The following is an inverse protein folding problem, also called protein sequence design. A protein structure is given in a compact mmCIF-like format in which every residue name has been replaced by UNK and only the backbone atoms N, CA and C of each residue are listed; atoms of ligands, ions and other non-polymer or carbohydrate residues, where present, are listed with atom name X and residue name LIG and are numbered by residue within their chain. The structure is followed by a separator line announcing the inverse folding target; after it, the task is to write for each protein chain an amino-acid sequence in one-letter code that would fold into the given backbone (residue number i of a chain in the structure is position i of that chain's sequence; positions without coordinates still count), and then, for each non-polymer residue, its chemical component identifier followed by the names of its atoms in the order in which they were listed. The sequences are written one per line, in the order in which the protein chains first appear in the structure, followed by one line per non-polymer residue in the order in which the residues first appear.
data_IF_186286988397
#
_entry.id   IF_186286988397
#
_cell.length_a   1.000
_cell.length_b   1.000
_cell.length_c   1.000
_cell.angle_alpha   90.00
_cell.angle_beta   90.00
_cell.angle_gamma   90.00
#
_symmetry.space_group_name_H-M   'P 1'
#
loop_
_entity.id
_entity.type
_entity.pdbx_description
1 polymer ?
#
# COMPACT_ATOMS: atom_id res chain seq x y z
N UNK A 1 -7.52 -57.84 -1.32
CA UNK A 1 -7.81 -57.05 -0.33
C UNK A 1 -6.77 -56.24 -0.24
N UNK A 2 -6.95 -55.22 -1.55
CA UNK A 2 -5.98 -53.90 -2.13
C UNK A 2 -6.44 -52.71 -2.29
N UNK A 3 -7.85 -52.73 -2.16
CA UNK A 3 -9.07 -51.32 -2.38
C UNK A 3 -8.84 -50.79 -1.33
N UNK A 4 -9.17 -50.52 -0.22
CA UNK A 4 -8.80 -49.99 1.22
C UNK A 4 -7.76 -48.72 1.15
N UNK A 5 -6.52 -49.76 1.03
CA UNK A 5 -5.23 -49.03 0.96
C UNK A 5 -5.11 -47.80 0.04
N UNK A 6 -5.41 -47.76 -1.08
CA UNK A 6 -5.64 -46.90 -2.39
C UNK A 6 -6.29 -45.59 -2.14
N UNK A 7 -7.73 -45.78 -1.63
CA UNK A 7 -8.42 -44.70 -1.35
C UNK A 7 -8.34 -43.75 0.20
N UNK A 8 -7.48 -44.41 0.68
CA UNK A 8 -6.92 -43.53 2.45
C UNK A 8 -5.80 -42.88 1.69
N UNK A 9 -4.93 -43.08 0.42
CA UNK A 9 -3.44 -42.53 0.56
C UNK A 9 -4.10 -41.20 -0.75
N UNK A 10 -5.21 -41.35 -1.50
CA UNK A 10 -5.73 -40.36 -2.32
C UNK A 10 -6.54 -39.20 -0.94
N UNK A 11 -7.02 -40.16 0.11
CA UNK A 11 -7.50 -38.73 0.75
C UNK A 11 -6.66 -37.85 1.94
N UNK A 12 -5.26 -38.35 2.06
CA UNK A 12 -4.70 -37.55 2.45
C UNK A 12 -3.51 -36.57 0.92
N UNK A 13 -3.27 -37.37 -0.07
CA UNK A 13 -3.12 -36.32 -0.98
C UNK A 13 -4.10 -34.89 -0.85
N UNK A 14 -5.26 -34.88 -1.02
CA UNK A 14 -6.45 -34.49 -1.23
C UNK A 14 -6.24 -32.96 -0.22
N UNK A 15 -5.80 -33.87 0.98
CA UNK A 15 -5.56 -32.32 2.18
C UNK A 15 -4.61 -31.92 2.14
N UNK A 16 -3.55 -32.55 1.62
CA UNK A 16 -1.96 -31.27 1.73
C UNK A 16 -2.17 -30.18 0.01
N UNK A 17 -3.73 -30.54 -0.36
CA UNK A 17 -3.37 -29.68 -1.60
C UNK A 17 -4.51 -28.32 -1.44
N UNK A 18 -5.13 -28.62 -0.31
CA UNK A 18 -6.09 -27.70 -0.11
C UNK A 18 -5.30 -26.53 1.18
N UNK A 19 -4.47 -26.64 2.13
CA UNK A 19 -4.18 -25.40 2.57
C UNK A 19 -3.12 -24.55 2.22
N UNK A 20 -3.58 -23.67 1.01
CA UNK A 20 -3.29 -22.78 0.84
C UNK A 20 -4.02 -21.87 1.51
N UNK A 21 -3.80 -22.11 2.83
CA UNK A 21 -4.12 -21.08 3.55
C UNK A 21 -3.79 -19.40 3.48
N UNK A 22 -4.84 -18.69 3.18
CA UNK A 22 -4.28 -17.19 2.88
C UNK A 22 -3.18 -17.06 3.71
N UNK A 23 -2.07 -16.79 2.80
CA UNK A 23 -0.54 -16.26 3.92
C UNK A 23 -1.19 -14.88 4.21
N UNK A 24 -1.72 -14.93 5.19
CA UNK A 24 -2.23 -13.42 6.08
C UNK A 24 -0.93 -12.64 5.85
N UNK A 25 -0.50 -11.90 5.21
CA UNK A 25 1.02 -11.26 5.31
C UNK A 25 0.74 -10.76 6.28
N UNK A 26 1.97 -10.92 7.48
CA UNK A 26 2.10 -10.61 8.65
C UNK A 26 1.50 -8.80 9.22
N UNK A 27 0.99 -8.68 10.01
CA UNK A 27 0.45 -7.39 10.28
C UNK A 27 0.84 -6.64 10.57
N UNK A 28 1.58 -6.25 9.75
CA UNK A 28 2.74 -5.03 9.28
C UNK A 28 2.19 -3.79 10.10
N UNK A 29 2.55 -3.64 11.64
CA UNK A 29 1.72 -2.48 12.24
C UNK A 29 2.74 -1.09 11.41
N UNK A 30 1.98 -0.56 10.62
CA UNK A 30 2.60 0.84 10.08
C UNK A 30 2.52 2.03 11.08
N UNK A 31 3.47 2.10 11.71
CA UNK A 31 3.25 3.44 12.46
C UNK A 31 2.24 4.38 11.93
N UNK A 32 1.92 5.68 12.94
CA UNK A 32 1.67 6.50 13.09
C UNK A 32 2.80 8.21 12.61
N UNK A 33 2.64 8.52 11.06
CA UNK A 33 3.56 9.54 11.19
C UNK A 33 3.17 11.42 10.92
N UNK A 34 2.19 10.86 11.80
CA UNK A 34 1.55 12.45 12.46
C UNK A 34 1.31 12.88 10.52
N UNK A 35 0.70 12.40 9.33
CA UNK A 35 0.64 12.68 8.13
C UNK A 35 -0.55 13.30 7.84
N UNK A 36 -1.43 13.32 8.85
CA UNK A 36 -3.21 13.81 8.31
C UNK A 36 -3.50 12.64 7.85
N UNK A 37 -3.26 11.13 7.80
CA UNK A 37 -3.94 10.35 7.04
C UNK A 37 -4.76 9.51 8.66
N UNK A 38 -5.90 8.88 8.01
CA UNK A 38 -6.55 8.50 8.88
C UNK A 38 -5.82 6.73 9.14
N UNK A 39 -5.83 5.84 9.83
CA UNK A 39 -4.86 4.86 10.11
C UNK A 39 -5.63 3.83 8.97
N UNK A 40 -6.72 3.38 8.67
CA UNK A 40 -6.85 2.62 7.77
C UNK A 40 -6.18 3.22 6.09
N UNK A 41 -6.72 4.50 6.05
CA UNK A 41 -6.38 5.04 5.08
C UNK A 41 -4.81 4.70 4.51
N UNK A 42 -3.93 5.36 5.80
CA UNK A 42 -2.73 4.70 5.91
C UNK A 42 -2.13 3.50 5.43
N UNK A 43 -3.08 2.26 6.11
CA UNK A 43 -2.99 1.44 5.64
C UNK A 43 -3.00 0.48 4.62
N UNK A 44 -4.17 0.87 3.62
CA UNK A 44 -4.52 0.88 2.33
C UNK A 44 -3.04 1.03 1.32
N UNK A 45 -2.92 2.76 1.74
CA UNK A 45 -1.92 3.40 0.81
C UNK A 45 -0.02 3.02 0.88
N UNK A 46 0.08 2.36 2.25
CA UNK A 46 1.15 1.74 1.74
C UNK A 46 1.03 0.58 1.49
N UNK A 47 -0.14 -0.68 1.96
CA UNK A 47 0.22 -1.79 0.91
C UNK A 47 -0.28 -1.67 -0.49
N UNK A 48 -0.92 -0.90 -0.82
CA UNK A 48 -0.92 -0.28 -2.11
C UNK A 48 0.11 -0.14 -2.61
N UNK A 49 1.00 0.69 -2.31
CA UNK A 49 2.78 0.86 -2.94
C UNK A 49 3.63 0.56 -2.71
N UNK A 50 3.30 -0.39 -1.49
CA UNK A 50 4.45 -1.61 -1.61
C UNK A 50 4.02 -2.85 -2.45
N UNK A 51 2.85 -3.05 -3.07
CA UNK A 51 2.27 -4.13 -4.15
C UNK A 51 3.02 -4.09 -5.41
N UNK A 52 2.73 -2.69 -5.61
CA UNK A 52 3.33 -2.31 -7.12
C UNK A 52 4.70 -2.10 -6.81
N UNK A 53 5.26 -1.94 -5.68
CA UNK A 53 6.88 -2.05 -5.28
C UNK A 53 7.01 -2.66 -4.56
N UNK A 54 7.29 -3.76 -4.08
CA UNK A 54 7.66 -4.72 -3.04
C UNK A 54 9.40 -3.95 -2.19
N UNK A 55 10.05 -3.32 -2.75
CA UNK A 55 11.11 -3.05 -2.52
C UNK A 55 11.14 -1.94 -1.78
N UNK A 56 10.15 -0.69 -1.65
CA UNK A 56 10.20 0.22 -0.82
C UNK A 56 9.19 -0.22 -0.05
N UNK A 57 9.97 0.50 1.55
CA UNK A 57 9.32 0.74 2.53
C UNK A 57 9.22 2.13 2.99
N UNK A 58 7.85 1.62 4.18
CA UNK A 58 7.22 2.94 4.85
C UNK A 58 8.32 3.06 5.87
N UNK A 59 8.17 4.63 5.77
CA UNK A 59 9.16 5.50 6.32
C UNK A 59 8.94 6.28 7.19
N UNK A 60 8.46 6.75 8.58
CA UNK A 60 8.29 7.93 8.86
C UNK A 60 8.99 9.03 9.10
N UNK A 61 10.55 8.74 9.38
CA UNK A 61 11.30 9.72 9.77
C UNK A 61 11.64 10.72 8.16
N UNK A 62 11.06 10.52 6.98
CA UNK A 62 11.06 11.43 6.26
C UNK A 62 9.75 12.34 6.12
N UNK A 63 8.65 12.29 7.15
CA UNK A 63 7.63 13.31 6.98
C UNK A 63 8.32 14.36 7.71
N UNK A 64 9.47 14.48 8.65
CA UNK A 64 10.28 14.98 9.28
C UNK A 64 10.73 16.13 7.92
N UNK A 65 10.18 17.41 8.23
CA UNK A 65 10.51 18.70 6.87
C UNK A 65 9.83 18.43 5.66
N UNK A 66 8.50 17.86 5.88
CA UNK A 66 7.69 17.43 5.03
C UNK A 66 7.02 19.06 4.68
N UNK A 67 6.97 19.17 3.60
CA UNK A 67 6.06 20.96 3.09
C UNK A 67 5.39 20.92 1.77
N UNK A 68 4.08 21.05 1.81
CA UNK A 68 3.40 21.25 0.92
C UNK A 68 4.06 22.36 -0.09
N UNK A 69 4.85 22.39 -1.30
CA UNK A 69 4.90 23.18 -1.95
C UNK A 69 4.06 22.88 -3.67
N UNK A 70 4.50 24.14 -4.17
CA UNK A 70 3.35 24.53 -5.65
C UNK A 70 4.34 23.98 -6.72
N UNK A 71 5.82 23.49 -6.23
CA UNK A 71 6.54 22.77 -7.37
C UNK A 71 7.28 21.53 -6.18
N UNK A 72 6.98 20.13 -6.41
CA UNK A 72 7.62 19.11 -6.43
C UNK A 72 8.71 18.55 -6.87
N UNK A 73 9.89 18.34 -6.25
CA UNK A 73 11.25 18.04 -6.85
C UNK A 73 10.83 16.26 -7.27
N UNK A 74 11.66 15.51 -8.34
CA UNK A 74 11.44 14.52 -9.09
C UNK A 74 11.14 13.43 -8.15
N UNK A 75 11.31 13.45 -6.96
CA UNK A 75 11.53 12.15 -6.18
C UNK A 75 10.03 12.38 -5.07
N UNK A 76 8.73 12.97 -5.68
CA UNK A 76 7.91 12.95 -5.06
C UNK A 76 6.49 12.76 -6.53
N UNK A 77 5.73 12.06 -5.89
CA UNK A 77 4.14 11.84 -5.97
C UNK A 77 2.86 12.67 -5.80
N UNK A 78 2.19 13.33 -6.05
CA UNK A 78 1.74 13.91 -5.78
C UNK A 78 0.01 13.92 -6.45
N UNK A 79 -0.92 13.85 -5.81
CA UNK A 79 -2.45 13.54 -6.50
C UNK A 79 -3.49 14.23 -5.71
N UNK A 80 -4.35 15.07 -6.30
CA UNK A 80 -5.31 15.81 -5.79
C UNK A 80 -6.51 15.84 -6.10
N UNK A 81 -7.80 16.07 -5.66
CA UNK A 81 -9.32 15.41 -5.55
C UNK A 81 -9.94 16.57 -5.20
N UNK A 82 -10.73 17.09 -5.75
CA UNK A 82 -11.94 17.43 -5.18
C UNK A 82 -12.71 17.02 -3.89
N UNK A 83 -13.33 17.23 -3.12
CA UNK A 83 -13.76 16.56 -1.84
C UNK A 83 -14.98 15.57 -2.81
N UNK A 84 -15.83 16.15 -3.04
CA UNK A 84 -17.02 15.71 -3.57
C UNK A 84 -16.64 14.38 -4.63
N UNK A 85 -15.68 14.57 -5.21
CA UNK A 85 -15.70 13.42 -6.04
C UNK A 85 -15.58 12.00 -5.30
N UNK A 86 -15.00 12.18 -3.89
CA UNK A 86 -14.79 10.88 -2.90
C UNK A 86 -15.59 11.65 -2.03
N UNK A 87 -16.10 9.84 -2.08
CA UNK A 87 -16.51 9.65 -0.32
C UNK A 87 -16.40 9.28 1.13
N UNK A 88 -14.59 8.88 0.51
CA UNK A 88 -14.14 8.65 1.92
C UNK A 88 -12.55 9.35 1.38
N UNK A 89 -11.81 9.54 2.47
CA UNK A 89 -9.95 9.69 2.37
C UNK A 89 -9.54 8.29 1.63
N UNK A 90 -10.51 7.28 2.27
CA UNK A 90 -9.69 5.87 1.77
C UNK A 90 -9.67 5.37 0.37
N UNK A 91 -10.89 6.24 -0.57
CA UNK A 91 -11.17 5.44 -2.08
C UNK A 91 -10.34 6.74 -2.49
N UNK A 92 -9.75 8.08 -2.15
CA UNK A 92 -8.98 9.23 -2.32
C UNK A 92 -7.87 8.40 -2.59
N UNK A 93 -7.36 7.99 -1.34
CA UNK A 93 -5.44 7.36 -1.56
C UNK A 93 -5.83 5.92 -2.26
N UNK A 94 -6.46 5.27 -2.52
CA UNK A 94 -6.75 3.96 -3.46
C UNK A 94 -6.48 4.56 -5.00
N UNK A 95 -7.44 5.74 -5.35
CA UNK A 95 -6.97 6.21 -6.76
C UNK A 95 -6.07 6.66 -6.57
N UNK A 96 -5.36 7.52 -6.05
CA UNK A 96 -3.36 7.65 -6.11
C UNK A 96 -2.30 7.05 -6.62
N UNK A 97 -2.61 5.84 -5.69
CA UNK A 97 -2.05 4.32 -5.93
C UNK A 97 -1.95 3.95 -7.38
N UNK A 98 -3.16 3.62 -7.84
CA UNK A 98 -3.75 2.65 -9.05
C UNK A 98 -3.09 4.21 -10.41
N UNK A 99 -3.76 5.47 -9.92
CA UNK A 99 -3.06 6.48 -10.64
C UNK A 99 -1.67 6.49 -11.17
N UNK A 100 -0.42 5.81 -9.73
CA UNK A 100 0.70 5.97 -9.77
C UNK A 100 1.58 4.84 -10.58
N UNK A 101 0.67 3.41 -10.70
CA UNK A 101 0.79 2.40 -10.88
C UNK A 101 2.38 2.34 -11.77
N UNK A 102 2.16 2.52 -12.70
CA UNK A 102 3.17 2.51 -13.82
C UNK A 102 4.38 3.39 -13.17
N UNK A 103 4.83 4.42 -12.26
CA UNK A 103 5.88 5.21 -11.83
C UNK A 103 6.22 4.31 -11.00
N UNK A 104 5.47 3.65 -10.09
CA UNK A 104 6.13 3.21 -8.48
C UNK A 104 6.71 1.84 -9.57
N UNK A 105 6.27 0.62 -10.33
CA UNK A 105 6.77 -0.22 -10.70
C UNK A 105 7.97 0.07 -11.49
N UNK A 106 8.44 1.20 -12.50
CA UNK A 106 9.65 1.61 -12.55
C UNK A 106 10.21 2.22 -11.88
N UNK A 107 9.93 2.34 -10.64
CA UNK A 107 11.06 3.06 -9.81
C UNK A 107 12.19 2.15 -8.96
N UNK A 108 13.06 2.18 -9.95
CA UNK A 108 14.31 1.58 -9.37
C UNK A 108 15.46 1.89 -8.29
N UNK A 109 15.51 3.07 -7.85
CA UNK A 109 16.68 3.46 -7.26
C UNK A 109 15.83 4.26 -6.05
N UNK A 110 14.88 3.88 -5.35
CA UNK A 110 14.36 4.09 -4.14
C UNK A 110 14.30 3.08 -3.33
N UNK A 111 14.11 3.42 -1.89
CA UNK A 111 14.17 2.17 -1.22
C UNK A 111 12.90 2.46 -0.23
N UNK A 112 12.73 3.76 0.15
CA UNK A 112 11.95 4.36 1.36
C UNK A 112 10.91 5.25 0.68
N UNK A 113 9.85 5.67 1.49
CA UNK A 113 8.56 6.51 1.42
C UNK A 113 7.81 6.67 2.51
N UNK A 114 7.02 7.73 2.55
CA UNK A 114 6.33 8.18 3.14
C UNK A 114 5.50 9.13 2.67
N UNK A 115 4.06 9.07 2.94
CA UNK A 115 2.94 10.29 2.22
C UNK A 115 2.25 11.04 3.22
N UNK A 116 2.13 12.44 2.99
CA UNK A 116 1.18 13.02 3.53
C UNK A 116 -0.42 13.48 3.19
N UNK A 117 -1.13 13.75 3.96
CA UNK A 117 -2.39 13.89 3.41
C UNK A 117 -3.16 14.96 3.57
N UNK A 118 -2.83 16.23 3.08
CA UNK A 118 -4.33 17.21 3.64
C UNK A 118 -5.56 17.39 2.84
N UNK A 119 -6.54 17.65 3.86
CA UNK A 119 -7.93 17.61 3.76
C UNK A 119 -8.58 18.51 3.97
N UNK A 120 -7.75 19.79 4.05
CA UNK A 120 -8.04 21.39 4.09
C UNK A 120 -8.97 21.70 3.33
N UNK A 121 -8.98 22.31 2.18
CA UNK A 121 -10.16 22.32 1.09
C UNK A 121 -10.38 21.68 -0.30
N UNK A 122 -9.06 20.81 -0.49
CA UNK A 122 -9.44 19.69 -1.36
C UNK A 122 -8.75 18.43 -0.41
N UNK A 123 -8.83 17.27 -1.71
CA UNK A 123 -7.86 15.97 -0.85
C UNK A 123 -6.37 16.60 -1.65
N UNK A 124 -5.58 16.42 -0.74
CA UNK A 124 -3.87 16.34 -1.59
C UNK A 124 -3.13 15.01 -1.03
N UNK A 125 -2.83 14.28 -1.65
CA UNK A 125 -2.20 13.07 -1.23
C UNK A 125 -0.62 13.36 -1.84
N UNK A 126 0.57 13.52 -0.96
CA UNK A 126 2.24 13.56 -1.29
C UNK A 126 2.54 12.70 -0.87
N UNK A 127 3.71 11.84 -1.92
CA UNK A 127 4.45 10.95 -1.32
C UNK A 127 6.04 11.50 -1.72
N UNK A 128 6.28 11.06 -0.85
CA UNK A 128 8.34 11.57 -1.03
C UNK A 128 8.53 10.01 -0.94
N UNK A 129 9.83 10.31 -2.04
CA UNK A 129 10.49 8.83 -2.12
C UNK A 129 12.27 8.98 -1.75
N UNK A 130 12.81 8.31 -1.10
CA UNK A 130 14.13 8.01 -1.30
C UNK A 130 14.95 6.78 -1.56
#
# INVERSE_FOLDING_TARGET
MISVLLLQLVTFYLIHLTQAGPLAAPDVQIPNCNDGMHPRARELLVKGVMSKNPKLKYACHLSEGFAFSDAYPPNYLYYDGRKHDYSKARDFVLGAVEEWEATLREMKSRERFVCTLSTNKKYLLVCVFE
#
